data_IF_225499553234
#
_entry.id   IF_225499553234
#
_cell.length_a   1.000
_cell.length_b   1.000
_cell.length_c   1.000
_cell.angle_alpha   90.00
_cell.angle_beta   90.00
_cell.angle_gamma   90.00
#
_symmetry.space_group_name_H-M   'P 1'
#
loop_
_entity.id
_entity.type
_entity.pdbx_description
1 polymer ?
#
# COMPACT_ATOMS: atom_id res chain seq x y z
N UNK A 1 14.73 -12.63 -4.59
CA UNK A 1 13.17 -12.35 -3.97
C UNK A 1 13.24 -10.68 -3.39
N UNK A 2 13.90 -10.71 -2.21
CA UNK A 2 14.13 -9.32 -1.53
C UNK A 2 14.35 -8.05 -2.72
N UNK A 3 15.82 -8.44 -3.12
CA UNK A 3 15.84 -7.52 -4.37
C UNK A 3 14.67 -6.97 -5.54
N UNK A 4 13.70 -7.58 -5.68
CA UNK A 4 12.74 -7.50 -6.84
C UNK A 4 11.63 -6.48 -6.07
N UNK A 5 11.59 -6.56 -4.86
CA UNK A 5 10.26 -5.95 -3.71
C UNK A 5 11.05 -4.89 -3.89
N UNK A 6 12.12 -4.67 -3.50
CA UNK A 6 12.54 -3.36 -3.08
C UNK A 6 12.96 -2.59 -4.20
N UNK A 7 13.37 -3.31 -5.73
CA UNK A 7 13.30 -1.88 -6.71
C UNK A 7 12.12 -1.83 -7.16
N UNK A 8 10.64 -2.78 -7.16
CA UNK A 8 9.49 -1.98 -6.90
C UNK A 8 9.16 -0.74 -5.95
N UNK A 9 10.07 -0.94 -4.66
CA UNK A 9 9.67 -0.12 -3.93
C UNK A 9 10.83 1.26 -4.05
N UNK A 10 11.55 1.12 -4.69
CA UNK A 10 12.60 2.29 -5.27
C UNK A 10 11.98 2.84 -6.22
N UNK A 11 10.93 2.17 -7.30
CA UNK A 11 10.62 2.76 -8.16
C UNK A 11 10.30 4.19 -8.08
N UNK A 12 10.34 5.31 -8.76
CA UNK A 12 10.17 6.25 -8.83
C UNK A 12 8.85 6.55 -8.31
N UNK A 13 7.25 5.58 -8.85
CA UNK A 13 6.50 5.40 -8.50
C UNK A 13 5.52 5.39 -7.06
N UNK A 14 6.81 4.39 -6.58
CA UNK A 14 7.22 3.47 -4.83
C UNK A 14 7.26 5.00 -4.16
N UNK A 15 8.57 5.72 -4.57
CA UNK A 15 8.82 6.32 -3.83
C UNK A 15 7.78 7.67 -3.38
N UNK A 16 7.31 7.97 -4.67
CA UNK A 16 6.06 9.19 -4.78
C UNK A 16 4.95 8.55 -4.20
N UNK A 17 4.15 7.66 -3.89
CA UNK A 17 3.85 7.01 -3.35
C UNK A 17 4.05 7.35 -1.48
N UNK A 18 5.04 6.56 -1.37
CA UNK A 18 5.92 6.05 0.10
C UNK A 18 5.68 7.93 0.85
N UNK A 19 6.04 8.99 -0.06
CA UNK A 19 5.86 10.55 0.26
C UNK A 19 4.93 10.90 0.34
N UNK A 20 3.97 10.84 -0.44
CA UNK A 20 2.57 11.24 -0.17
C UNK A 20 1.68 10.77 1.29
N UNK A 21 2.09 8.83 1.46
CA UNK A 21 2.12 8.23 2.73
C UNK A 21 2.48 9.18 4.00
N UNK A 22 3.71 9.75 3.90
CA UNK A 22 4.16 10.76 5.12
C UNK A 22 3.45 12.02 5.07
N UNK A 23 3.48 12.33 4.33
CA UNK A 23 2.39 13.38 3.58
C UNK A 23 1.12 13.61 4.27
N UNK A 24 0.43 12.52 3.93
CA UNK A 24 -0.97 12.40 4.91
C UNK A 24 -0.76 12.79 6.42
N UNK A 25 -0.01 11.34 6.37
CA UNK A 25 0.31 11.09 7.91
C UNK A 25 1.00 12.56 8.42
N UNK A 26 1.55 13.02 8.06
CA UNK A 26 1.90 14.39 9.06
C UNK A 26 0.72 15.57 8.77
N UNK A 27 -0.12 15.65 7.81
CA UNK A 27 -1.14 16.48 7.87
C UNK A 27 -2.17 16.08 8.35
N UNK A 28 -2.42 14.75 8.84
CA UNK A 28 -3.54 14.44 9.49
C UNK A 28 -4.76 14.80 8.78
N UNK A 29 -4.50 14.99 7.53
CA UNK A 29 -5.93 15.13 6.79
C UNK A 29 -6.77 13.75 6.23
N UNK A 30 -8.08 13.30 6.92
CA UNK A 30 -8.76 12.61 6.38
C UNK A 30 -8.75 12.06 5.26
N UNK A 31 -9.07 13.00 4.11
CA UNK A 31 -9.06 13.08 2.92
C UNK A 31 -7.70 12.49 2.16
N UNK A 32 -6.67 12.94 2.69
CA UNK A 32 -5.20 12.97 2.16
C UNK A 32 -4.92 11.15 2.51
N UNK A 33 -5.59 10.76 3.72
CA UNK A 33 -5.04 9.47 4.04
C UNK A 33 -5.86 8.47 2.76
N UNK A 34 -7.54 9.10 2.57
CA UNK A 34 -8.01 8.19 1.80
C UNK A 34 -7.42 7.94 0.00
N UNK A 35 -7.23 9.00 0.12
CA UNK A 35 -6.18 9.47 -1.72
C UNK A 35 -4.94 8.46 -1.61
N UNK A 36 -4.40 8.49 -0.39
CA UNK A 36 -3.04 7.41 -0.47
C UNK A 36 -3.43 6.33 -0.58
N UNK A 37 -4.49 5.40 -0.04
CA UNK A 37 -5.11 4.17 0.41
C UNK A 37 -4.90 3.87 -1.50
N UNK A 38 -6.27 4.98 -2.07
CA UNK A 38 -6.95 4.19 -3.41
C UNK A 38 -5.55 4.40 -4.24
N UNK A 39 -4.27 5.45 -3.95
CA UNK A 39 -3.24 5.19 -4.96
C UNK A 39 -2.73 4.01 -4.82
N UNK A 40 -2.26 3.51 -3.61
CA UNK A 40 -1.82 2.64 -3.38
C UNK A 40 -2.45 1.26 -3.76
N UNK A 41 -3.52 1.39 -3.87
CA UNK A 41 -4.54 0.15 -4.39
C UNK A 41 -4.76 -0.43 -6.03
N UNK A 42 -4.62 1.07 -6.15
CA UNK A 42 -4.33 1.43 -8.41
C UNK A 42 -2.90 1.03 -8.61
N UNK A 43 -2.04 1.23 -7.36
CA UNK A 43 -0.83 0.98 -8.37
C UNK A 43 -0.63 -1.11 -8.02
N UNK A 44 -0.81 -1.08 -6.85
CA UNK A 44 -1.18 -2.65 -6.96
C UNK A 44 -1.83 -3.87 -8.18
N UNK A 45 -2.81 -3.30 -7.80
CA UNK A 45 -3.61 -3.44 -9.21
C UNK A 45 -3.00 -2.99 -10.61
N UNK A 46 -2.42 -2.47 -11.01
CA UNK A 46 -1.52 -2.03 -12.19
C UNK A 46 -0.55 -3.25 -11.90
N UNK A 47 0.32 -3.55 -11.25
CA UNK A 47 1.04 -4.45 -11.00
C UNK A 47 0.80 -5.67 -11.58
N UNK A 48 -0.58 -6.02 -10.35
CA UNK A 48 -0.85 -7.67 -10.23
C UNK A 48 -1.52 -7.67 -11.61
N UNK A 49 -2.51 -6.77 -12.26
CA UNK A 49 -3.31 -7.10 -13.44
C UNK A 49 -2.87 -6.37 -15.14
N UNK A 50 -1.73 -5.96 -15.35
CA UNK A 50 -1.11 -5.60 -16.60
C UNK A 50 0.18 -7.13 -16.51
N UNK A 51 -0.81 -8.05 -17.39
CA UNK A 51 -0.27 -9.09 -18.02
C UNK A 51 -0.37 -9.20 -19.06
N UNK A 52 0.35 -8.40 -20.34
CA UNK A 52 0.53 -7.92 -22.17
C UNK A 52 0.64 -9.14 -22.53
N UNK A 53 0.88 -10.26 -21.77
CA UNK A 53 1.36 -11.43 -22.34
C UNK A 53 0.37 -12.53 -22.10
N UNK A 54 -0.10 -12.76 -21.03
CA UNK A 54 -0.80 -14.15 -20.29
C UNK A 54 0.06 -15.32 -19.72
N UNK A 55 1.18 -14.42 -19.65
CA UNK A 55 2.82 -15.55 -19.46
C UNK A 55 2.94 -15.36 -18.22
N UNK A 56 2.99 -14.14 -16.79
CA UNK A 56 3.24 -13.96 -15.63
C UNK A 56 2.71 -15.30 -14.74
N UNK A 57 1.68 -15.37 -14.92
CA UNK A 57 1.48 -17.27 -13.79
C UNK A 57 2.79 -17.83 -14.07
N UNK A 58 2.83 -18.22 -15.70
CA UNK A 58 3.92 -19.34 -15.87
C UNK A 58 5.16 -19.05 -15.71
N UNK A 59 5.49 -18.08 -15.95
CA UNK A 59 7.18 -17.42 -15.80
C UNK A 59 6.85 -17.14 -14.00
N UNK A 60 5.95 -16.97 -13.15
CA UNK A 60 5.77 -17.07 -11.41
C UNK A 60 6.38 -18.37 -11.06
N UNK A 61 5.45 -19.61 -11.98
CA UNK A 61 5.72 -20.86 -11.08
C UNK A 61 6.99 -21.82 -11.85
N UNK A 62 8.00 -20.71 -12.46
CA UNK A 62 8.92 -21.18 -13.08
C UNK A 62 10.08 -20.69 -12.10
N UNK A 63 9.81 -19.91 -10.86
CA UNK A 63 10.87 -18.82 -10.41
C UNK A 63 11.43 -18.15 -11.07
N UNK A 64 11.19 -17.31 -12.75
CA UNK A 64 11.85 -16.03 -13.13
C UNK A 64 11.51 -15.14 -12.86
N UNK A 65 10.12 -15.03 -12.20
CA UNK A 65 9.38 -13.51 -11.62
C UNK A 65 9.38 -13.94 -10.32
N UNK A 66 10.18 -12.98 -9.51
CA UNK A 66 10.21 -12.83 -8.10
C UNK A 66 8.22 -12.30 -7.91
N UNK A 67 7.99 -13.58 -6.67
CA UNK A 67 6.59 -13.42 -6.67
C UNK A 67 6.85 -12.09 -5.36
N UNK A 68 5.19 -10.93 -5.94
CA UNK A 68 5.28 -9.62 -5.05
C UNK A 68 4.55 -9.78 -3.96
N UNK A 69 4.51 -10.62 -2.92
CA UNK A 69 3.91 -10.83 -1.75
C UNK A 69 4.83 -10.00 -0.67
N UNK A 70 5.99 -9.82 -0.88
CA UNK A 70 6.62 -9.23 -0.03
C UNK A 70 6.05 -7.97 -0.60
N UNK A 71 6.00 -6.84 -1.50
CA UNK A 71 5.92 -5.58 -1.94
C UNK A 71 4.18 -5.35 -1.37
N UNK A 72 3.32 -6.47 -1.35
CA UNK A 72 2.32 -6.25 -1.51
C UNK A 72 2.14 -6.61 0.17
N UNK A 73 2.67 -7.30 1.34
CA UNK A 73 2.31 -7.23 2.65
C UNK A 73 3.01 -5.95 3.04
N UNK A 74 3.84 -5.68 2.86
CA UNK A 74 4.50 -3.97 3.15
C UNK A 74 3.30 -3.12 3.08
N UNK A 75 3.10 -3.36 1.80
CA UNK A 75 1.95 -2.09 1.44
C UNK A 75 0.59 -1.93 2.15
N UNK A 76 0.36 -3.00 2.72
CA UNK A 76 -0.76 -3.50 3.37
C UNK A 76 -0.81 -2.98 4.71
N UNK A 77 0.50 -3.42 5.39
CA UNK A 77 0.80 -2.52 6.40
C UNK A 77 0.90 -1.03 7.01
N UNK A 78 1.20 -0.64 5.75
CA UNK A 78 1.34 1.05 5.78
C UNK A 78 -0.01 1.68 5.22
N UNK A 79 -0.68 1.19 4.68
CA UNK A 79 -2.42 1.49 4.62
C UNK A 79 -3.02 0.98 5.87
N UNK A 80 -2.39 0.29 6.97
CA UNK A 80 -3.60 -0.20 8.01
C UNK A 80 -2.66 0.75 8.63
N UNK A 81 -1.63 1.45 9.04
CA UNK A 81 -0.85 2.27 9.07
C UNK A 81 -1.55 3.90 9.39
N UNK A 82 -1.95 4.18 8.56
CA UNK A 82 -2.35 5.11 7.66
C UNK A 82 -3.93 5.39 8.61
N UNK A 83 -4.65 4.00 8.09
CA UNK A 83 -5.95 4.05 8.83
C UNK A 83 -5.91 4.45 10.05
N UNK A 84 -5.13 3.81 11.15
CA UNK A 84 -4.79 3.50 12.76
C UNK A 84 -4.39 5.15 13.24
N UNK A 85 -3.44 5.71 12.29
CA UNK A 85 -2.83 6.87 12.50
C UNK A 85 -4.25 8.11 12.50
N UNK A 86 -4.89 8.40 11.31
CA UNK A 86 -5.60 8.99 10.23
C UNK A 86 -7.16 9.00 11.55
N UNK A 87 -7.61 7.68 11.89
CA UNK A 87 -8.90 7.99 12.64
C UNK A 87 -8.69 8.71 13.71
N UNK A 88 -10.00 9.86 13.86
CA UNK A 88 -9.89 10.57 14.89
C UNK A 88 -9.73 9.87 16.39
N UNK A 89 -9.38 10.48 17.56
CA UNK A 89 -9.22 9.60 18.85
C UNK A 89 -10.69 9.89 19.77
N UNK A 90 -11.77 9.87 18.74
CA UNK A 90 -13.07 9.72 19.76
C UNK A 90 -13.01 8.79 21.01
N UNK A 91 -12.65 9.50 21.59
CA UNK A 91 -12.16 8.85 23.70
C UNK A 91 -12.93 7.96 23.33
N UNK A 92 -12.61 6.70 24.75
CA UNK A 92 -12.93 6.10 25.50
C UNK A 92 -13.97 6.70 26.24
N UNK A 93 -14.80 7.68 26.33
CA UNK A 93 -15.31 8.14 27.59
C UNK A 93 -16.87 8.50 26.57
N UNK A 94 -17.59 7.08 26.74
CA UNK A 94 -18.74 7.27 27.41
C UNK A 94 -19.57 6.04 26.74
N UNK A 95 -19.11 5.03 28.29
CA UNK A 95 -20.08 4.09 29.34
C UNK A 95 -20.49 5.33 30.16
N UNK A 96 -21.86 5.40 29.90
CA UNK A 96 -23.02 5.78 30.91
C UNK A 96 -24.81 6.38 29.94
N UNK A 97 -25.19 5.36 30.43
CA UNK A 97 -26.96 5.28 30.17
C UNK A 97 -27.29 7.11 30.65
N UNK A 98 -28.23 6.97 29.21
CA UNK A 98 -29.65 8.21 29.66
C UNK A 98 -30.54 7.64 28.54
#
# INVERSE_FOLDING_TARGET
MLGEAVSLFLSPAGIALLLLSLIALRFRQQWVGLAAVILWTVFITVITMADPTGLRPEAMAEGCIGQPTLFIVAVAAICVGIVLYTKPRTGGADGSER
#
